data_IF_335530512580
#
_entry.id   IF_335530512580
#
_cell.length_a   1.000
_cell.length_b   1.000
_cell.length_c   1.000
_cell.angle_alpha   90.00
_cell.angle_beta   90.00
_cell.angle_gamma   90.00
#
_symmetry.space_group_name_H-M   'P 1'
#
loop_
_entity.id
_entity.type
_entity.pdbx_description
1 polymer ?
#
# COMPACT_ATOMS: atom_id res chain seq x y z
N UNK A 1 34.27 3.04 -29.97
CA UNK A 1 32.99 4.44 -29.24
C UNK A 1 31.94 3.17 -28.56
N UNK A 2 32.38 3.22 -26.98
CA UNK A 2 30.74 2.40 -26.12
C UNK A 2 29.65 3.55 -26.29
N UNK A 3 28.75 2.89 -26.96
CA UNK A 3 27.38 3.55 -27.14
C UNK A 3 27.19 3.46 -25.46
N UNK A 4 26.68 4.72 -24.91
CA UNK A 4 26.03 4.98 -24.14
C UNK A 4 24.26 4.52 -24.04
N UNK A 5 23.96 3.41 -23.47
CA UNK A 5 22.60 2.59 -23.22
C UNK A 5 22.11 3.77 -22.22
N UNK A 6 20.81 4.36 -23.34
CA UNK A 6 20.25 5.09 -22.43
C UNK A 6 19.05 4.23 -21.52
N UNK A 7 19.32 4.88 -20.00
CA UNK A 7 18.56 3.91 -18.91
C UNK A 7 17.45 4.94 -18.63
N UNK A 8 15.97 4.06 -19.20
CA UNK A 8 15.02 4.68 -18.82
C UNK A 8 14.58 4.22 -17.33
N UNK A 9 14.53 5.51 -16.60
CA UNK A 9 13.61 5.00 -15.31
C UNK A 9 11.57 5.50 -15.26
N UNK A 10 10.98 4.80 -14.69
CA UNK A 10 9.63 4.74 -14.74
C UNK A 10 9.40 4.20 -12.98
N UNK A 11 8.39 4.76 -12.60
CA UNK A 11 7.89 4.33 -11.01
C UNK A 11 6.44 4.45 -11.02
N UNK A 12 6.08 2.82 -10.60
CA UNK A 12 4.48 2.91 -10.64
C UNK A 12 4.73 3.51 -8.81
N UNK A 13 3.50 4.41 -8.46
CA UNK A 13 3.05 4.23 -6.97
C UNK A 13 1.79 3.82 -6.13
N UNK A 14 2.07 2.90 -5.82
CA UNK A 14 1.31 1.77 -5.10
C UNK A 14 0.45 1.77 -3.94
N UNK A 15 -0.33 2.07 -3.43
CA UNK A 15 -1.07 2.03 -2.46
C UNK A 15 -1.95 -0.10 -2.38
N UNK A 16 -2.13 -0.15 -1.33
CA UNK A 16 -2.32 -0.94 -1.00
C UNK A 16 -3.43 -1.61 0.13
N UNK A 17 -4.43 -1.80 0.65
CA UNK A 17 -5.37 -2.18 2.12
C UNK A 17 -5.90 -3.81 1.87
N UNK A 18 -5.70 -4.09 3.23
CA UNK A 18 -5.85 -5.44 3.39
C UNK A 18 -7.14 -5.66 4.69
N UNK A 19 -8.05 -5.97 4.48
CA UNK A 19 -8.98 -6.16 6.06
C UNK A 19 -9.73 -7.58 5.51
N UNK A 20 -9.65 -8.11 6.83
CA UNK A 20 -10.13 -9.35 6.81
C UNK A 20 -10.36 -9.57 8.01
N UNK A 21 -11.51 -11.02 7.93
CA UNK A 21 -11.73 -11.30 9.57
C UNK A 21 -11.30 -12.63 9.95
N UNK A 22 -10.66 -12.84 10.51
CA UNK A 22 -10.20 -14.52 10.69
C UNK A 22 -11.20 -14.92 11.63
N UNK A 23 -12.13 -15.74 10.98
CA UNK A 23 -12.83 -16.54 11.92
C UNK A 23 -13.06 -17.64 12.76
N UNK A 24 -11.58 -18.64 11.96
CA UNK A 24 -10.92 -19.87 12.52
C UNK A 24 -10.04 -19.46 13.94
N UNK A 25 -9.91 -18.87 14.57
CA UNK A 25 -9.16 -17.70 15.94
C UNK A 25 -10.55 -17.69 16.97
N UNK A 26 -10.22 -18.10 18.13
CA UNK A 26 -10.89 -17.54 19.25
C UNK A 26 -10.43 -16.54 20.34
N UNK A 27 -10.66 -15.40 20.19
CA UNK A 27 -11.74 -15.08 19.73
C UNK A 27 -11.44 -14.17 18.18
N UNK A 28 -12.37 -14.14 17.27
CA UNK A 28 -12.05 -14.30 16.14
C UNK A 28 -11.28 -12.46 15.84
N UNK A 29 -10.66 -12.43 15.22
CA UNK A 29 -9.68 -11.68 14.85
C UNK A 29 -10.09 -10.34 13.44
N UNK A 30 -9.54 -9.60 13.62
CA UNK A 30 -9.73 -8.20 12.69
C UNK A 30 -8.41 -8.27 12.28
N UNK A 31 -8.15 -8.71 10.71
CA UNK A 31 -6.46 -8.18 10.16
C UNK A 31 -6.66 -6.92 9.26
N UNK A 32 -6.36 -5.64 9.80
CA UNK A 32 -5.96 -4.11 9.05
C UNK A 32 -4.72 -3.85 8.77
N UNK A 33 -4.22 -4.08 7.27
CA UNK A 33 -3.27 -3.75 6.75
C UNK A 33 -3.67 -2.73 5.56
N UNK A 34 -2.53 -1.70 5.39
CA UNK A 34 -2.56 -0.78 4.83
C UNK A 34 -0.65 -0.81 4.39
N UNK A 35 -0.38 0.09 3.07
CA UNK A 35 0.96 0.35 2.39
C UNK A 35 0.81 0.92 1.53
N UNK A 36 2.08 1.86 1.17
CA UNK A 36 2.49 2.38 0.19
C UNK A 36 4.21 1.80 0.16
N UNK A 37 4.02 1.53 -1.52
CA UNK A 37 5.31 1.32 -2.22
C UNK A 37 5.33 2.50 -3.58
N UNK A 38 6.89 1.37 -4.15
CA UNK A 38 7.32 2.27 -4.96
C UNK A 38 7.77 1.09 -5.81
N UNK A 39 7.19 1.24 -6.92
CA UNK A 39 7.41 0.04 -8.06
C UNK A 39 9.04 0.81 -8.64
N UNK A 40 9.83 0.05 -9.51
CA UNK A 40 10.61 1.50 -10.28
C UNK A 40 10.85 0.64 -11.37
N UNK A 41 10.92 0.50 -12.21
CA UNK A 41 11.19 0.03 -13.72
C UNK A 41 12.31 0.58 -14.41
N UNK A 42 13.69 -0.03 -14.18
CA UNK A 42 14.68 0.28 -15.26
C UNK A 42 15.28 -0.28 -16.05
N UNK A 43 14.87 0.34 -17.84
CA UNK A 43 15.19 -0.56 -18.80
C UNK A 43 16.44 -0.26 -19.28
N UNK A 44 17.54 -1.22 -19.92
CA UNK A 44 18.93 -1.60 -20.01
C UNK A 44 18.79 -2.15 -21.23
N UNK A 45 18.70 -1.19 -22.46
CA UNK A 45 19.05 -1.82 -23.68
C UNK A 45 17.60 -2.69 -23.69
N UNK A 46 17.50 -4.19 -24.02
CA UNK A 46 15.85 -4.77 -24.13
C UNK A 46 15.64 -5.50 -23.17
N UNK A 47 16.99 -5.58 -21.96
CA UNK A 47 16.55 -5.64 -20.98
C UNK A 47 15.70 -4.94 -19.54
N UNK A 48 14.47 -5.25 -18.84
CA UNK A 48 14.10 -4.75 -17.61
C UNK A 48 14.07 -5.01 -16.46
N UNK A 49 14.61 -4.59 -15.41
CA UNK A 49 14.76 -4.61 -14.12
C UNK A 49 13.65 -3.85 -13.09
N UNK A 50 12.70 -4.57 -12.35
CA UNK A 50 12.18 -4.43 -11.65
C UNK A 50 12.62 -4.35 -9.89
N UNK A 51 12.36 -3.15 -9.65
CA UNK A 51 12.40 -3.04 -7.86
C UNK A 51 11.12 -2.63 -7.32
N UNK A 52 10.99 -3.44 -6.07
CA UNK A 52 9.74 -3.01 -5.32
C UNK A 52 10.12 -2.24 -3.93
N UNK A 53 9.59 -1.04 -3.78
CA UNK A 53 10.02 -0.22 -2.52
C UNK A 53 9.20 -0.55 -1.60
N UNK A 54 9.04 -0.65 -0.35
CA UNK A 54 8.01 -0.31 0.57
C UNK A 54 8.44 0.66 1.21
N UNK A 55 7.97 1.61 1.33
CA UNK A 55 7.77 2.89 2.09
C UNK A 55 7.28 3.24 3.34
N UNK A 56 6.09 2.91 3.45
CA UNK A 56 5.45 2.85 4.51
C UNK A 56 4.38 1.95 4.85
N UNK A 57 4.09 1.33 5.89
CA UNK A 57 3.09 0.28 5.87
C UNK A 57 2.53 0.41 7.85
N UNK A 58 1.17 0.27 8.08
CA UNK A 58 0.52 0.18 9.02
C UNK A 58 -0.22 -1.05 9.07
N UNK A 59 -0.43 -1.85 10.30
CA UNK A 59 -0.86 -2.82 10.42
C UNK A 59 -1.81 -2.57 12.10
N UNK A 60 -2.75 -3.30 12.05
CA UNK A 60 -3.76 -3.19 13.38
C UNK A 60 -4.57 -4.55 13.26
N UNK A 61 -4.10 -5.26 13.93
CA UNK A 61 -4.58 -6.77 14.94
C UNK A 61 -5.56 -6.46 16.04
N UNK A 62 -6.48 -7.64 16.12
CA UNK A 62 -7.38 -6.69 17.04
C UNK A 62 -8.30 -8.12 17.23
N UNK A 63 -8.50 -8.63 18.65
CA UNK A 63 -10.48 -9.18 18.30
C UNK A 63 -11.40 -8.14 17.80
N UNK A 64 -12.04 -8.46 17.24
CA UNK A 64 -13.29 -8.18 16.80
C UNK A 64 -13.85 -7.32 17.71
N UNK A 65 -14.20 -8.10 18.74
CA UNK A 65 -14.85 -7.11 20.14
C UNK A 65 -13.99 -5.97 20.27
N UNK A 66 -12.76 -5.64 20.06
CA UNK A 66 -11.99 -4.28 19.95
C UNK A 66 -12.13 -3.79 18.98
N UNK A 67 -12.79 -4.09 17.72
CA UNK A 67 -12.72 -3.75 16.11
C UNK A 67 -13.07 -1.74 16.07
N UNK A 68 -12.33 -1.21 16.06
CA UNK A 68 -12.42 0.07 16.00
C UNK A 68 -13.61 0.63 14.89
N UNK A 69 -14.49 1.65 15.57
CA UNK A 69 -15.40 2.45 14.84
C UNK A 69 -15.03 2.29 13.31
N UNK A 70 -14.43 2.89 12.97
CA UNK A 70 -13.77 3.33 11.66
C UNK A 70 -13.45 2.23 10.44
N UNK A 71 -13.36 0.76 11.13
CA UNK A 71 -13.02 -0.77 10.34
C UNK A 71 -14.12 -1.07 9.81
N UNK A 72 -15.32 -0.62 10.58
CA UNK A 72 -16.38 -1.15 9.52
C UNK A 72 -16.95 -0.72 8.43
N UNK A 73 -16.37 0.39 8.55
CA UNK A 73 -16.86 1.09 6.85
C UNK A 73 -16.16 0.80 6.06
N UNK A 74 -14.69 -0.24 6.34
CA UNK A 74 -13.77 -0.47 5.39
C UNK A 74 -14.49 -2.31 4.73
N UNK A 75 -14.36 -2.00 3.48
CA UNK A 75 -15.17 -3.59 3.05
C UNK A 75 -14.10 -4.39 3.19
N UNK A 76 -14.63 -5.67 3.13
CA UNK A 76 -13.33 -6.88 3.38
C UNK A 76 -12.66 -7.17 2.13
N UNK A 77 -11.42 -7.42 2.10
CA UNK A 77 -10.94 -7.72 0.49
C UNK A 77 -9.87 -7.33 0.43
N UNK A 78 -8.58 -7.35 -0.55
CA UNK A 78 -7.47 -7.10 -0.77
C UNK A 78 -7.90 -5.84 -2.01
N UNK A 79 -8.02 -4.03 -1.64
CA UNK A 79 -7.50 -3.53 -2.92
C UNK A 79 -5.49 -3.66 -2.92
N UNK A 80 -5.33 -3.10 -4.37
CA UNK A 80 -4.04 -2.61 -4.82
C UNK A 80 -3.80 -1.81 -5.66
N UNK A 81 -3.97 -0.74 -6.20
CA UNK A 81 -3.93 0.51 -7.25
C UNK A 81 -2.53 1.34 -7.33
N UNK A 82 -2.50 1.42 -8.68
CA UNK A 82 -1.75 2.69 -9.06
C UNK A 82 -2.32 3.96 -8.57
N UNK A 83 -1.59 4.96 -7.97
CA UNK A 83 -2.03 6.17 -7.07
C UNK A 83 -1.45 7.00 -8.07
N UNK A 84 -1.87 8.85 -7.90
CA UNK A 84 -0.88 9.66 -8.90
C UNK A 84 0.18 10.04 -7.93
N UNK A 85 1.67 10.13 -8.13
CA UNK A 85 2.40 10.53 -7.47
C UNK A 85 2.33 11.39 -6.32
N UNK A 86 1.51 12.80 -6.28
CA UNK A 86 0.68 13.64 -5.59
C UNK A 86 -0.03 12.95 -4.38
N UNK A 87 -1.12 12.08 -5.34
CA UNK A 87 -1.60 11.21 -3.93
C UNK A 87 -1.13 10.51 -2.60
N UNK A 88 0.30 9.80 -3.67
CA UNK A 88 1.10 9.37 -2.88
C UNK A 88 1.55 9.91 -2.10
N UNK A 89 2.24 11.10 -1.89
CA UNK A 89 2.74 12.11 -0.97
C UNK A 89 1.68 12.34 -0.31
N UNK A 90 0.89 12.44 -0.12
CA UNK A 90 -0.29 12.86 0.11
C UNK A 90 -0.77 12.29 1.40
N UNK A 91 -0.79 10.96 1.26
CA UNK A 91 -1.32 9.49 1.74
C UNK A 91 0.27 9.67 2.64
N UNK A 92 1.31 9.94 2.59
CA UNK A 92 2.31 9.32 3.18
C UNK A 92 2.76 10.47 4.31
N UNK A 93 2.65 11.56 3.67
CA UNK A 93 2.21 12.57 4.85
C UNK A 93 1.36 12.79 5.94
N UNK A 94 0.23 12.53 5.44
CA UNK A 94 -0.99 12.01 6.55
C UNK A 94 -0.85 10.98 7.52
N UNK A 95 -0.40 9.94 6.68
CA UNK A 95 -0.07 8.31 7.13
C UNK A 95 0.68 9.16 8.70
N UNK A 96 1.82 9.79 8.17
CA UNK A 96 3.02 10.22 9.29
C UNK A 96 1.85 11.33 10.64
N UNK A 97 0.85 11.59 10.30
CA UNK A 97 0.33 12.61 11.15
C UNK A 97 -0.71 11.89 12.30
N UNK A 98 -1.26 11.04 11.42
CA UNK A 98 -2.55 10.08 11.92
C UNK A 98 -2.25 8.40 11.11
N UNK A 99 -1.75 7.63 11.30
CA UNK A 99 -1.65 6.33 10.96
C UNK A 99 -3.27 5.93 10.37
N UNK A 100 -4.12 6.22 10.88
CA UNK A 100 -5.75 5.60 10.84
C UNK A 100 -5.85 6.24 9.28
N UNK A 101 -5.47 7.19 8.92
CA UNK A 101 -5.91 8.30 7.59
C UNK A 101 -5.74 6.74 6.41
N UNK A 102 -4.28 5.70 6.55
CA UNK A 102 -4.01 4.97 5.45
C UNK A 102 -4.75 4.15 5.20
N UNK A 103 -6.12 3.50 6.43
CA UNK A 103 -6.95 2.40 5.99
C UNK A 103 -7.76 3.12 5.45
N UNK A 104 -8.28 4.58 5.55
CA UNK A 104 -10.09 4.81 5.15
C UNK A 104 -9.68 5.65 3.30
N UNK A 105 -7.89 5.87 3.01
CA UNK A 105 -8.15 6.15 1.60
C UNK A 105 -9.01 5.04 0.79
N UNK A 106 -10.14 5.79 -0.12
CA UNK A 106 -10.68 5.31 -1.26
C UNK A 106 -10.02 5.82 -2.87
N UNK A 107 -10.11 4.88 -3.42
CA UNK A 107 -9.05 4.94 -4.47
C UNK A 107 -10.30 5.56 -5.57
N UNK A 108 -11.45 5.72 -5.70
CA UNK A 108 -12.28 6.14 -6.42
C UNK A 108 -11.93 7.59 -7.36
#
# INVERSE_FOLDING_TARGET
>A
MKRIERVNIHNEYIYMRTKDIIEDEIPNKLYLYAGLAIKEYRTLGTSVRKKVTPVHSELLEVPISKMPSFAKRIPNGTIGVEVTKKQFHILLTEAHEDPVSLFLFDPE
#
